data_IF_728153640792
#
_entry.id   IF_728153640792
#
_cell.length_a   1.000
_cell.length_b   1.000
_cell.length_c   1.000
_cell.angle_alpha   90.00
_cell.angle_beta   90.00
_cell.angle_gamma   90.00
#
_symmetry.space_group_name_H-M   'P 1'
#
loop_
_entity.id
_entity.type
_entity.pdbx_description
1 polymer ?
#
# COMPACT_ATOMS: atom_id res chain seq x y z
N UNK A 1 -22.98 9.85 -3.90
CA UNK A 1 -23.03 8.81 -4.60
C UNK A 1 -21.76 7.77 -3.78
N UNK A 2 -22.63 6.53 -3.30
CA UNK A 2 -21.45 5.30 -3.13
C UNK A 2 -20.51 4.87 -3.66
N UNK A 3 -19.26 4.88 -4.29
CA UNK A 3 -18.24 4.38 -4.71
C UNK A 3 -17.82 2.35 -4.80
N UNK A 4 -18.61 1.84 -5.57
CA UNK A 4 -18.80 0.22 -4.64
C UNK A 4 -17.28 0.02 -4.74
N UNK A 5 -16.59 -0.34 -5.78
CA UNK A 5 -15.13 -0.15 -5.89
C UNK A 5 -14.50 0.03 -4.82
N UNK A 6 -14.73 1.48 -4.35
CA UNK A 6 -14.12 1.94 -2.90
C UNK A 6 -14.48 0.92 -1.82
N UNK A 7 -15.79 1.03 -1.55
CA UNK A 7 -16.74 -0.32 -0.68
C UNK A 7 -15.79 -1.30 -0.66
N UNK A 8 -16.01 -1.86 -1.66
CA UNK A 8 -15.09 -3.56 -1.69
C UNK A 8 -13.66 -3.25 -1.33
N UNK A 9 -12.68 -2.52 -1.73
CA UNK A 9 -11.37 -2.28 -1.49
C UNK A 9 -11.66 -1.85 0.17
N UNK A 10 -12.06 -1.29 0.53
CA UNK A 10 -12.02 -1.13 2.33
C UNK A 10 -12.24 -2.03 3.15
N UNK A 11 -13.38 -3.09 2.37
CA UNK A 11 -13.99 -3.86 3.68
C UNK A 11 -12.91 -5.23 3.03
N UNK A 12 -12.21 -5.63 2.11
CA UNK A 12 -11.07 -6.11 2.33
C UNK A 12 -9.47 -5.54 2.73
N UNK A 13 -9.47 -4.48 2.72
CA UNK A 13 -8.46 -3.88 3.57
C UNK A 13 -8.82 -3.81 4.97
N UNK A 14 -10.07 -4.16 5.47
CA UNK A 14 -10.14 -3.54 6.99
C UNK A 14 -9.94 -2.15 7.61
N UNK A 15 -10.05 -1.08 6.78
CA UNK A 15 -10.40 0.26 6.18
C UNK A 15 -11.38 0.82 6.42
N UNK A 16 -11.69 1.98 7.17
CA UNK A 16 -12.81 2.97 7.13
C UNK A 16 -12.80 3.53 5.47
N UNK A 17 -14.46 3.61 5.25
CA UNK A 17 -14.28 4.19 3.77
C UNK A 17 -14.40 5.26 3.74
N UNK A 18 -14.83 6.51 5.30
CA UNK A 18 -14.80 7.96 4.50
C UNK A 18 -13.05 8.16 5.03
N UNK A 19 -12.32 7.58 5.65
CA UNK A 19 -10.85 7.85 6.26
C UNK A 19 -10.17 7.64 3.97
N UNK A 20 -10.46 6.47 3.84
CA UNK A 20 -10.13 6.35 2.22
C UNK A 20 -10.40 7.23 1.19
N UNK A 21 -11.73 7.47 1.68
CA UNK A 21 -12.59 8.48 0.51
C UNK A 21 -11.81 9.85 0.66
N UNK A 22 -11.29 10.43 2.20
CA UNK A 22 -10.86 11.59 2.00
C UNK A 22 -9.47 11.62 1.65
N UNK A 23 -8.45 10.97 2.17
CA UNK A 23 -6.97 10.84 2.12
C UNK A 23 -6.94 10.55 0.28
N UNK A 24 -7.68 9.40 -0.42
CA UNK A 24 -7.61 9.55 -1.89
C UNK A 24 -7.56 10.83 -2.56
N UNK A 25 -7.96 11.73 -2.05
CA UNK A 25 -8.88 13.28 -2.69
C UNK A 25 -7.95 14.39 -1.69
N UNK A 26 -6.82 14.21 -0.70
CA UNK A 26 -6.90 15.58 0.27
C UNK A 26 -5.14 15.04 0.19
N UNK A 27 -4.10 15.56 0.64
CA UNK A 27 -2.95 15.60 0.95
C UNK A 27 -2.65 16.01 2.13
N UNK A 28 -1.82 15.88 3.17
CA UNK A 28 -1.54 16.29 4.36
C UNK A 28 -0.04 16.96 4.12
N UNK A 29 0.23 18.13 4.75
CA UNK A 29 1.17 18.63 3.97
C UNK A 29 1.71 19.34 5.19
N UNK A 30 3.28 18.74 5.79
CA UNK A 30 3.85 19.14 7.32
C UNK A 30 5.04 19.87 6.90
N UNK A 31 4.51 21.12 7.81
CA UNK A 31 5.51 22.44 7.61
C UNK A 31 6.30 22.17 9.49
N UNK A 32 7.67 23.10 9.56
CA UNK A 32 8.07 23.34 10.15
C UNK A 32 7.38 23.37 11.68
N UNK A 33 6.55 24.55 11.50
CA UNK A 33 5.59 24.89 12.61
C UNK A 33 4.14 24.42 12.47
N UNK A 34 3.43 24.07 11.15
CA UNK A 34 1.70 23.55 10.92
C UNK A 34 1.63 22.37 9.94
N UNK A 35 0.45 21.64 10.47
CA UNK A 35 0.06 20.46 9.23
C UNK A 35 -1.31 21.59 8.58
N UNK A 36 -1.27 21.16 7.06
CA UNK A 36 -2.17 21.48 6.49
C UNK A 36 -2.83 20.27 5.61
N UNK A 37 -4.05 20.22 5.54
CA UNK A 37 -4.77 19.59 4.65
C UNK A 37 -5.46 20.18 3.64
N UNK A 38 -5.29 19.74 1.81
CA UNK A 38 -5.29 20.22 1.18
C UNK A 38 -5.92 19.48 0.08
N UNK A 39 -7.23 19.61 -0.60
CA UNK A 39 -7.41 18.98 -1.46
C UNK A 39 -6.63 18.58 -2.83
N UNK A 40 -6.43 17.49 -3.66
CA UNK A 40 -5.50 17.36 -4.88
C UNK A 40 -6.61 17.80 -6.42
N UNK A 41 -5.69 17.87 -7.25
CA UNK A 41 -5.97 17.46 -8.81
C UNK A 41 -6.71 16.17 -8.94
N UNK A 42 -7.24 15.96 -10.08
CA UNK A 42 -7.44 14.26 -10.03
C UNK A 42 -6.30 13.82 -10.35
N UNK A 43 -5.37 14.17 -11.25
CA UNK A 43 -4.49 13.65 -12.12
C UNK A 43 -3.27 13.08 -10.61
N UNK A 44 -3.22 14.12 -9.49
CA UNK A 44 -2.35 13.64 -8.52
C UNK A 44 -3.19 12.93 -8.06
N UNK A 45 -4.36 12.78 -7.92
CA UNK A 45 -5.31 11.12 -6.79
C UNK A 45 -5.27 9.99 -7.46
N UNK A 46 -5.19 10.20 -9.11
CA UNK A 46 -4.95 9.18 -9.95
C UNK A 46 -3.65 8.44 -9.59
N UNK A 47 -2.81 9.28 -9.29
CA UNK A 47 -1.51 8.78 -9.29
C UNK A 47 -1.19 8.27 -8.21
N UNK A 48 -1.73 8.99 -7.08
CA UNK A 48 -1.55 8.87 -5.89
C UNK A 48 -2.11 7.14 -5.66
N UNK A 49 -3.11 6.79 -6.38
CA UNK A 49 -3.61 5.91 -6.04
C UNK A 49 -3.20 4.45 -7.09
N UNK A 50 -2.72 4.41 -7.76
CA UNK A 50 -1.53 3.54 -8.41
C UNK A 50 -0.23 3.34 -7.87
N UNK A 51 0.10 4.26 -7.38
CA UNK A 51 1.19 4.36 -6.34
C UNK A 51 0.92 3.66 -5.13
N UNK A 52 -0.10 3.79 -4.31
CA UNK A 52 -0.88 3.16 -3.60
C UNK A 52 -1.06 1.73 -3.65
N UNK A 53 -1.48 1.25 -5.03
CA UNK A 53 -1.69 -0.33 -5.41
C UNK A 53 -0.07 -0.52 -5.86
N UNK A 54 0.57 0.06 -6.39
CA UNK A 54 1.88 -0.48 -6.28
C UNK A 54 2.77 -0.80 -5.29
N UNK A 55 2.81 -0.10 -4.22
CA UNK A 55 3.43 -0.17 -3.63
C UNK A 55 2.76 -1.44 -1.78
N UNK A 56 1.33 -1.46 -1.95
CA UNK A 56 0.46 -2.54 -1.64
C UNK A 56 0.92 -4.15 -2.04
N UNK A 57 1.13 -4.03 -3.30
CA UNK A 57 1.57 -4.92 -4.59
C UNK A 57 2.97 -5.58 -3.99
N UNK A 58 3.98 -4.43 -4.44
CA UNK A 58 5.45 -4.88 -3.23
C UNK A 58 5.64 -5.57 -2.29
N UNK A 59 4.91 -5.01 -1.24
CA UNK A 59 5.21 -4.93 -0.09
C UNK A 59 4.38 -6.93 0.17
N UNK A 60 3.23 -7.24 -0.58
CA UNK A 60 2.96 -8.78 -0.42
C UNK A 60 3.88 -9.26 -1.45
N UNK A 61 4.02 -9.30 -2.23
CA UNK A 61 5.09 -9.69 -2.99
C UNK A 61 6.54 -10.09 -2.08
N UNK A 62 6.95 -9.21 -1.76
CA UNK A 62 7.90 -9.14 -0.93
C UNK A 62 7.99 -10.49 -0.15
N UNK A 63 6.48 -10.00 1.30
CA UNK A 63 6.13 -11.26 2.01
C UNK A 63 6.18 -12.37 1.64
N UNK A 64 5.29 -12.55 0.60
CA UNK A 64 5.46 -14.00 0.30
C UNK A 64 6.90 -14.21 0.17
N UNK A 65 7.60 -14.00 -0.38
CA UNK A 65 9.01 -14.61 -1.12
C UNK A 65 9.72 -15.01 0.33
N UNK A 66 9.86 -13.55 1.39
CA UNK A 66 10.12 -14.22 2.65
C UNK A 66 9.44 -15.40 3.21
N UNK A 67 8.56 -15.47 2.82
CA UNK A 67 7.89 -16.58 3.98
C UNK A 67 8.05 -17.89 3.38
N UNK A 68 8.44 -18.32 1.79
CA UNK A 68 8.69 -19.26 1.09
C UNK A 68 9.92 -19.26 1.03
N UNK A 69 11.51 -18.61 1.42
CA UNK A 69 12.59 -18.53 1.75
C UNK A 69 12.99 -18.98 3.33
N UNK A 70 11.56 -18.56 3.97
CA UNK A 70 12.06 -19.26 5.27
C UNK A 70 11.42 -20.52 4.93
N UNK A 71 10.22 -20.97 4.74
CA UNK A 71 9.83 -22.43 4.71
C UNK A 71 10.72 -23.49 4.28
N UNK A 72 11.65 -22.94 2.78
CA UNK A 72 12.61 -23.95 2.18
C UNK A 72 13.55 -23.64 3.02
N UNK A 73 14.24 -22.80 3.78
CA UNK A 73 15.75 -22.59 4.66
C UNK A 73 16.10 -24.12 5.15
N UNK A 74 17.35 -24.76 4.82
CA UNK A 74 17.13 -25.79 5.63
C UNK A 74 18.39 -25.63 6.62
N UNK A 75 18.19 -26.09 7.75
CA UNK A 75 18.95 -26.05 9.06
C UNK A 75 20.21 -26.94 8.64
N UNK A 76 20.49 -27.55 7.88
CA UNK A 76 21.89 -27.69 7.59
C UNK A 76 23.02 -26.90 6.53
N UNK A 77 24.23 -26.32 6.87
CA UNK A 77 24.67 -25.55 6.65
C UNK A 77 25.29 -26.26 4.38
N UNK A 78 24.72 -24.73 4.00
CA UNK A 78 24.59 -25.22 2.25
C UNK A 78 26.57 -25.62 2.14
N UNK A 79 26.86 -26.80 0.90
CA UNK A 79 28.20 -26.55 0.88
C UNK A 79 28.80 -26.55 -0.57
N UNK A 80 27.47 -25.94 -1.43
CA UNK A 80 27.31 -25.16 -2.58
C UNK A 80 26.11 -24.90 -3.26
N UNK A 81 25.69 -23.91 -3.88
CA UNK A 81 24.84 -23.70 -5.07
C UNK A 81 24.87 -23.10 -6.19
N UNK A 82 23.79 -23.06 -6.83
CA UNK A 82 23.92 -22.50 -8.21
C UNK A 82 22.41 -21.66 -8.09
N UNK A 83 22.81 -20.00 -8.50
CA UNK A 83 21.99 -19.35 -8.67
C UNK A 83 20.78 -18.68 -10.12
#
# INVERSE_FOLDING_TARGET
PNNGHLSVFCELMGVTYQDMSHWLCHKKLKTATETYIKPIPKLQAINARDALAKHIYAKLFNWIVDHVNKALHSTVKQHSFIG
#
